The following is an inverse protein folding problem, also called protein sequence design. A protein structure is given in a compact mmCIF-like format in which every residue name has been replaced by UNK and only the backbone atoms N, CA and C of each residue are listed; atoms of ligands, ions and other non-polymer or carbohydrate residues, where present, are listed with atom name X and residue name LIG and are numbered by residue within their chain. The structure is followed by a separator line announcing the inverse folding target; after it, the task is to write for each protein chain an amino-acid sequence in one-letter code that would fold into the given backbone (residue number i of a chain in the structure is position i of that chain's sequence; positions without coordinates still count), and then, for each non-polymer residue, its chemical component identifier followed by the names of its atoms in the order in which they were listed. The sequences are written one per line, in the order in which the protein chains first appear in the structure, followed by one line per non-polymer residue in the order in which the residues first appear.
data_IF_921918067391
#
_entry.id   IF_921918067391
#
_cell.length_a   1.000
_cell.length_b   1.000
_cell.length_c   1.000
_cell.angle_alpha   90.00
_cell.angle_beta   90.00
_cell.angle_gamma   90.00
#
_symmetry.space_group_name_H-M   'P 1'
#
loop_
_entity.id
_entity.type
_entity.pdbx_description
1 polymer ?
#
# COMPACT_ATOMS: atom_id res chain seq x y z
N UNK A 1 -0.94 10.05 -5.23
CA UNK A 1 -0.28 8.73 -6.38
C UNK A 1 0.76 8.66 -6.54
N UNK A 2 1.62 9.96 -7.21
CA UNK A 2 3.02 9.89 -7.10
C UNK A 2 4.23 9.34 -6.05
N UNK A 3 3.58 10.23 -5.18
CA UNK A 3 4.53 10.23 -4.16
C UNK A 3 4.51 8.67 -3.37
N UNK A 4 3.44 7.96 -3.52
CA UNK A 4 3.30 6.81 -2.39
C UNK A 4 4.21 5.80 -3.81
N UNK A 5 3.75 5.86 -4.36
CA UNK A 5 4.62 4.96 -5.46
C UNK A 5 6.06 5.17 -5.34
N UNK A 6 6.71 6.23 -5.44
CA UNK A 6 8.10 6.81 -4.82
C UNK A 6 8.55 5.95 -3.37
N UNK A 7 7.50 6.11 -2.46
CA UNK A 7 7.55 5.78 -1.42
C UNK A 7 7.93 4.14 -0.97
N UNK A 8 7.20 3.80 -1.77
CA UNK A 8 7.07 1.89 -2.08
C UNK A 8 7.77 1.96 -2.70
N UNK A 9 8.44 2.54 -4.12
CA UNK A 9 9.50 1.77 -4.45
C UNK A 9 10.96 2.29 -3.71
N UNK A 10 11.03 3.27 -3.18
CA UNK A 10 12.36 3.30 -2.09
C UNK A 10 11.91 2.70 -0.98
N UNK A 11 11.01 1.66 -0.35
CA UNK A 11 10.88 0.79 0.77
C UNK A 11 10.97 -0.43 0.29
N UNK A 12 10.22 -1.15 -0.93
CA UNK A 12 10.87 -2.41 -1.16
C UNK A 12 10.65 -2.62 -2.62
N UNK A 13 12.12 -2.15 -3.45
CA UNK A 13 12.88 -1.72 -4.39
C UNK A 13 12.82 -3.13 -5.06
N UNK A 14 12.27 -4.38 -4.44
CA UNK A 14 12.40 -6.08 -5.07
C UNK A 14 10.62 -6.05 -5.76
N UNK A 15 9.72 -4.75 -5.66
CA UNK A 15 8.44 -5.20 -6.11
C UNK A 15 7.89 -4.22 -6.92
N UNK A 16 7.71 -4.38 -8.10
CA UNK A 16 7.20 -3.11 -9.43
C UNK A 16 5.96 -3.22 -9.03
N UNK A 17 5.56 -2.37 -8.07
CA UNK A 17 4.28 -1.59 -8.04
C UNK A 17 3.53 -0.84 -8.95
N UNK A 18 4.13 -0.47 -10.19
CA UNK A 18 3.47 0.44 -10.77
C UNK A 18 3.34 -0.67 -12.45
N UNK A 19 4.12 -1.92 -12.14
CA UNK A 19 2.94 -2.93 -13.04
C UNK A 19 2.02 -3.82 -12.48
N UNK A 20 2.39 -4.17 -11.18
CA UNK A 20 1.30 -5.55 -10.40
C UNK A 20 0.23 -4.43 -9.85
N UNK A 21 -1.08 -5.55 -9.95
CA UNK A 21 -2.10 -5.14 -10.07
C UNK A 21 -2.89 -6.33 -8.72
N UNK A 22 -2.10 -7.13 -8.15
CA UNK A 22 -2.71 -8.36 -7.82
C UNK A 22 -1.76 -8.55 -6.78
N UNK A 23 -1.32 -7.86 -6.19
CA UNK A 23 0.15 -7.64 -4.94
C UNK A 23 -0.10 -9.01 -4.16
N UNK A 24 -1.14 -8.99 -3.40
CA UNK A 24 -1.63 -9.60 -2.36
C UNK A 24 -1.78 -10.84 -2.57
N UNK A 25 -2.81 -10.78 -3.80
CA UNK A 25 -3.11 -12.13 -4.42
C UNK A 25 -2.02 -13.05 -5.02
N UNK A 26 -1.09 -12.45 -6.23
CA UNK A 26 0.64 -13.34 -6.15
C UNK A 26 1.12 -13.57 -5.17
N UNK A 27 0.85 -13.18 -3.96
CA UNK A 27 1.85 -13.31 -3.10
C UNK A 27 2.90 -12.65 -3.12
N UNK A 28 2.99 -11.32 -3.71
CA UNK A 28 4.10 -10.43 -3.62
C UNK A 28 4.49 -9.90 -1.94
N UNK A 29 3.30 -9.47 -2.31
CA UNK A 29 3.11 -8.80 -0.72
C UNK A 29 1.91 -9.90 0.48
N UNK A 30 2.77 -10.29 1.76
CA UNK A 30 3.08 -10.88 2.43
C UNK A 30 2.58 -9.82 3.55
N UNK A 31 1.89 -10.82 4.47
CA UNK A 31 0.97 -10.04 5.84
C UNK A 31 1.56 -9.04 6.65
N UNK A 32 3.37 -9.37 6.81
CA UNK A 32 4.21 -8.62 7.14
C UNK A 32 4.92 -7.04 5.95
N UNK A 33 4.90 -7.38 5.02
CA UNK A 33 4.92 -6.61 4.09
C UNK A 33 3.53 -5.49 3.91
N UNK A 34 2.23 -5.96 3.99
CA UNK A 34 1.26 -5.03 4.37
C UNK A 34 1.18 -4.49 6.05
N UNK A 35 1.55 -4.82 7.02
CA UNK A 35 1.83 -4.02 8.14
C UNK A 35 2.91 -2.78 7.88
N UNK A 36 4.04 -3.18 7.20
CA UNK A 36 5.22 -2.29 6.79
C UNK A 36 4.52 -1.11 5.72
N UNK A 37 3.60 -1.08 4.89
CA UNK A 37 3.31 -0.25 4.01
C UNK A 37 2.11 0.66 4.62
N UNK A 38 1.09 0.31 5.48
CA UNK A 38 0.48 0.76 6.55
C UNK A 38 1.38 1.14 7.48
N UNK A 39 2.48 1.26 8.19
CA UNK A 39 3.42 2.28 9.07
C UNK A 39 3.84 3.27 7.89
N UNK A 40 4.42 2.95 6.68
CA UNK A 40 5.16 4.03 5.91
C UNK A 40 3.78 5.10 5.50
N UNK A 41 2.51 4.46 5.26
CA UNK A 41 1.54 5.44 4.81
C UNK A 41 0.79 6.46 5.90
N UNK A 42 0.68 5.74 7.23
CA UNK A 42 0.41 6.63 8.21
C UNK A 42 1.28 7.86 8.65
N UNK A 43 2.73 7.32 8.45
CA UNK A 43 3.84 8.31 8.62
C UNK A 43 3.22 9.63 7.72
N UNK A 44 3.47 8.83 6.15
CA UNK A 44 4.26 9.88 5.14
C UNK A 44 2.77 11.08 5.00
N UNK A 45 1.42 10.22 5.03
CA UNK A 45 0.17 10.71 5.06
C UNK A 45 -0.38 11.50 5.57
N UNK A 46 -0.30 11.20 7.30
CA UNK A 46 -0.89 12.11 8.23
C UNK A 46 -2.56 11.48 8.61
N UNK A 47 -2.46 10.20 7.89
CA UNK A 47 -3.53 9.40 8.00
C UNK A 47 -3.31 8.11 9.09
N UNK A 48 -5.63 6.88 9.68
CA UNK A 48 -5.03 6.08 10.84
C UNK A 48 -5.45 4.89 9.47
N UNK A 49 -4.97 3.91 9.42
CA UNK A 49 -5.28 2.36 8.94
C UNK A 49 -6.01 2.15 9.92
N UNK A 50 -7.51 2.22 9.95
CA UNK A 50 -8.29 1.10 10.96
C UNK A 50 -8.53 -0.60 10.65
N UNK A 51 -8.67 -1.48 10.73
CA UNK A 51 -8.60 -2.83 10.85
C UNK A 51 -9.43 -3.30 9.63
N UNK A 52 -10.57 -2.01 9.35
CA UNK A 52 -11.56 -2.12 8.50
C UNK A 52 -10.97 -2.00 6.80
N UNK A 53 -9.91 -1.23 6.45
CA UNK A 53 -9.35 -1.18 5.54
C UNK A 53 -7.98 -2.29 5.46
N UNK A 54 -7.62 -3.02 6.56
CA UNK A 54 -6.50 -4.39 6.69
C UNK A 54 -7.32 -5.08 5.50
N UNK A 55 -7.96 -5.22 4.51
CA UNK A 55 -7.91 -6.45 3.65
C UNK A 55 -7.17 -6.34 1.91
N UNK A 56 -7.18 -7.13 1.61
CA UNK A 56 -6.41 -7.71 0.19
C UNK A 56 -6.78 -6.77 -1.14
N UNK A 57 -8.03 -6.21 -0.95
CA UNK A 57 -8.32 -5.24 -2.32
C UNK A 57 -8.03 -4.16 -1.85
N UNK A 58 -7.59 -3.65 -0.56
CA UNK A 58 -6.78 -2.09 -0.29
C UNK A 58 -5.28 -2.02 -1.13
N UNK A 59 -5.00 -3.48 -0.93
CA UNK A 59 -3.32 -3.59 -1.20
C UNK A 59 -3.06 -4.50 -1.98
N UNK A 60 -4.22 -4.86 -2.72
CA UNK A 60 -4.03 -5.51 -4.47
C UNK A 60 -3.02 -4.47 -5.65
N UNK A 61 -3.29 -3.01 -5.31
CA UNK A 61 -2.67 -2.09 -6.23
C UNK A 61 -2.38 -0.73 -5.74
N UNK A 62 -1.48 -0.11 -6.19
CA UNK A 62 -0.65 1.36 -5.74
C UNK A 62 -2.14 2.17 -5.46
N UNK A 63 -2.91 2.15 -6.75
CA UNK A 63 -4.12 2.78 -7.08
C UNK A 63 -4.89 2.36 -6.24
N UNK A 64 -5.44 1.08 -5.67
CA UNK A 64 -6.37 1.12 -4.28
C UNK A 64 -5.77 1.61 -3.33
N UNK A 65 -4.34 1.43 -3.16
CA UNK A 65 -3.71 1.74 -1.57
C UNK A 65 -4.06 3.55 -1.74
N UNK A 66 -3.79 3.95 -2.81
CA UNK A 66 -4.04 5.45 -3.29
C UNK A 66 -5.22 6.31 -2.45
N UNK A 67 -6.56 5.18 -3.37
CA UNK A 67 -8.31 5.42 -3.24
C UNK A 67 -8.71 5.35 -1.83
N UNK A 68 -7.76 4.07 -0.82
CA UNK A 68 -7.64 4.27 0.56
C UNK A 68 -7.06 5.28 1.04
N UNK A 69 -6.04 5.88 1.04
CA UNK A 69 -5.41 6.80 1.31
C UNK A 69 -6.56 8.44 1.20
N UNK A 70 -7.22 8.29 0.13
CA UNK A 70 -7.89 9.62 -0.50
C UNK A 70 -9.16 9.33 0.95
N UNK A 71 -9.63 8.36 0.72
CA UNK A 71 -11.00 8.13 1.92
C UNK A 71 -10.62 8.34 3.33
N UNK A 72 -9.45 8.54 3.63
CA UNK A 72 -8.87 8.08 5.01
C UNK A 72 -8.70 9.61 5.50
N UNK A 73 -8.46 10.78 4.47
CA UNK A 73 -8.46 12.06 4.73
C UNK A 73 -9.89 12.95 5.19
#
# INVERSE_FOLDING_TARGET
MEQLLKLLQDKFPQIDFAAEENLVDDGLLDSVAVLGIIAEIEDAFDVSVTMEYIQPQYFNSVSAMWEMIEELQ
#
